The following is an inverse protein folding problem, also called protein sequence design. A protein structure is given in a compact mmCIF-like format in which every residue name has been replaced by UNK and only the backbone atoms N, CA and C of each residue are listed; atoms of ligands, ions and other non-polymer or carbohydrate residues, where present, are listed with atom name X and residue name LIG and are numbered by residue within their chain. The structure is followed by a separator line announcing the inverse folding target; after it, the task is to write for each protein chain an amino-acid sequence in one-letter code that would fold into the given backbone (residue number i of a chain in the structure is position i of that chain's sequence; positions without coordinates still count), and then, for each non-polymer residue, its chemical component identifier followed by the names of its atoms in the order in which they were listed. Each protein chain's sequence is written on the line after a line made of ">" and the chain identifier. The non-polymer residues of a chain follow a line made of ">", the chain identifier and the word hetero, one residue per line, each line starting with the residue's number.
data_IF_529903653587
#
_entry.id   IF_529903653587
#
_cell.length_a   1.000
_cell.length_b   1.000
_cell.length_c   1.000
_cell.angle_alpha   90.00
_cell.angle_beta   90.00
_cell.angle_gamma   90.00
#
_symmetry.space_group_name_H-M   'P 1'
#
loop_
_entity.id
_entity.type
_entity.pdbx_description
1 polymer ?
#
# COMPACT_ATOMS: atom_id res chain seq x y z
N UNK A 1 -1.33 8.04 19.76
CA UNK A 1 -0.67 6.93 19.46
C UNK A 1 -0.88 7.14 17.75
N UNK A 2 0.36 6.34 17.12
CA UNK A 2 0.18 6.31 15.20
C UNK A 2 -0.09 5.34 15.17
N UNK A 3 -1.12 4.67 13.70
CA UNK A 3 -1.70 3.86 13.58
C UNK A 3 -2.02 3.91 11.98
N UNK A 4 -1.50 2.82 11.22
CA UNK A 4 -1.70 2.70 9.84
C UNK A 4 -3.03 1.29 9.60
N UNK A 5 -3.73 2.08 9.25
CA UNK A 5 -5.06 1.47 8.43
C UNK A 5 -4.62 1.08 6.85
N UNK A 6 -4.21 -0.53 6.62
CA UNK A 6 -4.00 -0.86 5.38
C UNK A 6 -5.66 -1.04 4.89
N UNK A 7 -5.85 -1.02 3.50
CA UNK A 7 -7.31 -1.03 3.08
C UNK A 7 -7.13 -1.74 1.71
N UNK A 8 -7.45 -3.02 1.69
CA UNK A 8 -7.29 -3.57 0.40
C UNK A 8 -8.48 -4.45 -0.57
N UNK A 9 -8.75 -4.27 -1.78
CA UNK A 9 -9.86 -5.00 -2.48
C UNK A 9 -9.80 -6.38 -2.09
N UNK A 10 -11.50 -6.88 -1.70
CA UNK A 10 -11.40 -8.32 -1.79
C UNK A 10 -11.31 -9.09 -3.17
N UNK A 11 -10.45 -10.54 -2.69
CA UNK A 11 -10.16 -11.08 -4.26
C UNK A 11 -11.79 -11.38 -4.73
N UNK A 12 -11.83 -11.35 -6.24
CA UNK A 12 -12.70 -11.13 -7.35
C UNK A 12 -12.67 -10.13 -7.47
N UNK A 13 -12.61 -8.86 -7.07
CA UNK A 13 -13.34 -7.48 -6.98
C UNK A 13 -12.15 -6.95 -7.82
N UNK A 14 -12.50 -6.54 -9.24
CA UNK A 14 -11.82 -5.82 -10.36
C UNK A 14 -11.26 -4.73 -9.89
N UNK A 15 -9.83 -4.28 -10.44
CA UNK A 15 -8.78 -3.39 -9.59
C UNK A 15 -8.64 -3.09 -11.02
N UNK A 16 -9.11 -1.78 -11.59
CA UNK A 16 -8.98 -0.72 -12.81
C UNK A 16 -7.69 -0.08 -12.84
N UNK A 17 -7.30 0.08 -11.39
CA UNK A 17 -5.89 1.05 -10.93
C UNK A 17 -4.96 -0.07 -11.41
N UNK A 18 -5.38 -0.87 -10.47
CA UNK A 18 -4.33 -1.66 -10.25
C UNK A 18 -3.63 -2.26 -11.74
N UNK A 19 -4.34 -3.16 -12.35
CA UNK A 19 -4.49 -2.83 -13.95
C UNK A 19 -3.65 -1.98 -14.82
N UNK A 20 -3.95 -0.56 -14.60
CA UNK A 20 -3.67 -0.02 -15.40
C UNK A 20 -2.08 0.56 -14.81
N UNK A 21 -1.58 0.22 -13.45
CA UNK A 21 -0.27 0.49 -13.05
C UNK A 21 0.58 -1.01 -13.68
N UNK A 22 -0.08 -1.81 -13.75
CA UNK A 22 0.31 -3.19 -14.20
C UNK A 22 1.18 -3.10 -15.81
N UNK A 23 0.32 -2.59 -16.25
CA UNK A 23 0.85 -2.17 -18.06
C UNK A 23 1.85 -1.12 -17.56
N UNK A 24 1.80 -0.27 -16.95
CA UNK A 24 2.76 1.18 -17.10
C UNK A 24 3.73 0.39 -16.82
N UNK A 25 3.93 -0.73 -16.09
CA UNK A 25 4.84 -0.70 -15.26
C UNK A 25 5.97 -2.02 -16.53
N UNK A 26 4.77 -2.63 -16.91
CA UNK A 26 5.27 -3.39 -18.61
C UNK A 26 5.63 -2.55 -19.81
N UNK A 27 4.79 -1.38 -19.70
CA UNK A 27 5.08 -0.71 -21.09
C UNK A 27 6.36 0.00 -20.87
N UNK A 28 7.24 0.44 -19.35
CA UNK A 28 8.49 1.09 -19.30
C UNK A 28 9.34 -0.26 -19.16
N UNK A 29 9.47 -1.44 -19.32
CA UNK A 29 10.35 -2.65 -19.51
C UNK A 29 10.70 -3.53 -18.16
N UNK A 30 10.28 -3.26 -16.74
CA UNK A 30 9.91 -3.59 -15.67
C UNK A 30 9.34 -4.96 -16.25
N UNK A 31 10.29 -6.61 -16.18
CA UNK A 31 9.85 -7.91 -16.19
C UNK A 31 9.83 -8.51 -14.61
N UNK A 32 8.74 -9.77 -14.34
CA UNK A 32 8.93 -10.29 -13.70
C UNK A 32 7.52 -9.98 -12.48
N UNK A 33 6.83 -8.57 -13.34
CA UNK A 33 5.35 -8.41 -11.95
C UNK A 33 4.60 -9.27 -12.70
N UNK A 34 3.80 -10.23 -11.68
CA UNK A 34 2.65 -10.65 -12.10
C UNK A 34 1.65 -10.59 -11.81
N UNK A 35 1.60 -9.88 -10.94
CA UNK A 35 0.16 -9.04 -11.00
C UNK A 35 0.54 -7.83 -9.86
N UNK A 36 -0.63 -6.66 -9.83
CA UNK A 36 -0.63 -5.44 -8.91
C UNK A 36 -1.77 -5.26 -8.85
N UNK A 37 -1.77 -4.97 -7.57
CA UNK A 37 -3.04 -4.39 -6.51
C UNK A 37 -3.48 -3.19 -6.24
N UNK A 38 -3.48 -2.26 -6.38
CA UNK A 38 -4.08 -1.13 -5.62
C UNK A 38 -4.95 -1.06 -4.51
N UNK A 39 -4.08 -0.54 -3.26
CA UNK A 39 -4.92 -0.22 -1.89
C UNK A 39 -5.11 1.15 -1.47
N UNK A 40 -5.41 1.71 -0.32
CA UNK A 40 -5.27 2.58 0.10
C UNK A 40 -4.56 2.56 1.82
N UNK A 41 -3.89 2.95 1.94
CA UNK A 41 -2.90 3.08 3.24
C UNK A 41 -3.10 4.67 3.99
N UNK A 42 -3.86 4.60 5.17
CA UNK A 42 -4.03 5.46 5.99
C UNK A 42 -3.54 5.79 7.09
N UNK A 43 -2.98 6.69 7.50
CA UNK A 43 -2.36 7.04 8.99
C UNK A 43 -2.93 7.70 9.80
N UNK A 44 -3.54 7.36 11.18
CA UNK A 44 -4.26 8.47 12.66
C UNK A 44 -3.36 8.29 13.46
N UNK A 45 -3.42 9.55 13.53
CA UNK A 45 -2.93 9.64 15.15
C UNK A 45 -3.86 10.09 16.01
N UNK A 46 -4.20 9.05 16.83
CA UNK A 46 -5.48 9.15 17.81
C UNK A 46 -4.82 9.26 19.39
N UNK A 47 -5.90 9.42 20.25
CA UNK A 47 -5.54 9.79 21.39
C UNK A 47 -5.26 8.32 21.99
N UNK A 48 -4.33 8.46 23.04
CA UNK A 48 -3.82 6.77 24.14
C UNK A 48 -5.08 6.69 24.04
N UNK A 49 -6.12 7.15 24.41
CA UNK A 49 -7.34 6.60 25.37
C UNK A 49 -8.40 5.97 24.46
N UNK A 50 -7.83 5.88 22.72
CA UNK A 50 -8.89 5.46 21.59
C UNK A 50 -8.86 4.28 21.89
N UNK A 51 -9.80 3.20 22.13
CA UNK A 51 -10.01 2.02 22.02
C UNK A 51 -10.24 1.35 20.59
N UNK A 52 -9.64 0.02 20.92
CA UNK A 52 -9.83 -1.24 19.34
C UNK A 52 -10.92 -0.86 18.86
N UNK A 53 -12.07 -0.93 19.83
CA UNK A 53 -13.91 -0.60 19.10
C UNK A 53 -13.73 0.48 18.40
N UNK A 54 -13.34 1.46 18.84
CA UNK A 54 -13.76 2.81 17.94
C UNK A 54 -12.78 2.79 16.78
N UNK A 55 -11.30 2.56 16.73
CA UNK A 55 -10.46 2.37 15.29
C UNK A 55 -11.52 0.90 14.51
N UNK A 56 -12.04 0.23 14.88
CA UNK A 56 -12.68 -0.97 13.83
C UNK A 56 -14.07 0.06 13.55
N UNK A 57 -15.01 0.59 14.38
CA UNK A 57 -15.93 1.61 14.23
C UNK A 57 -15.48 2.32 12.76
N UNK A 58 -14.70 3.30 12.72
CA UNK A 58 -13.84 4.24 12.21
C UNK A 58 -13.76 3.63 10.50
N UNK A 59 -13.38 1.78 10.67
CA UNK A 59 -12.72 1.16 9.97
C UNK A 59 -14.18 0.99 9.31
N UNK A 60 -14.91 0.16 9.56
CA UNK A 60 -16.36 -0.03 9.07
C UNK A 60 -17.09 1.05 8.43
N UNK A 61 -17.58 1.88 8.99
CA UNK A 61 -18.50 2.88 8.75
C UNK A 61 -17.72 4.19 7.75
N UNK A 62 -16.63 4.12 7.57
CA UNK A 62 -15.73 5.52 6.39
C UNK A 62 -14.80 5.06 6.03
N UNK A 63 -13.58 4.12 7.00
CA UNK A 63 -12.70 3.86 5.92
C UNK A 63 -12.29 3.07 5.01
N UNK A 64 -13.32 2.03 5.24
CA UNK A 64 -13.09 0.55 4.47
C UNK A 64 -14.84 0.88 3.60
N UNK A 65 -14.95 0.19 2.34
CA UNK A 65 -16.09 -0.35 2.03
C UNK A 65 -16.12 -1.53 2.39
N UNK A 66 -16.64 -2.18 3.59
CA UNK A 66 -16.47 -3.83 4.16
C UNK A 66 -17.27 -4.49 3.11
N UNK A 67 -18.00 -4.19 1.93
CA UNK A 67 -18.48 -5.01 0.55
C UNK A 67 -17.27 -5.10 -0.01
N UNK A 68 -16.51 -4.65 -0.58
CA UNK A 68 -15.77 -4.89 -1.43
C UNK A 68 -14.22 -5.02 -1.14
N UNK A 69 -13.98 -3.99 0.39
CA UNK A 69 -12.62 -4.06 0.90
C UNK A 69 -12.24 -4.80 1.98
N UNK A 70 -11.18 -5.06 2.45
CA UNK A 70 -10.58 -5.76 3.72
C UNK A 70 -9.87 -4.53 4.40
N UNK A 71 -9.80 -4.28 5.23
CA UNK A 71 -9.04 -3.50 6.05
C UNK A 71 -8.09 -4.47 7.13
N UNK A 72 -6.85 -4.13 7.34
CA UNK A 72 -5.98 -4.42 8.68
C UNK A 72 -5.33 -3.28 9.36
N UNK A 73 -5.52 -2.77 10.47
CA UNK A 73 -4.71 -2.29 11.19
C UNK A 73 -3.05 -2.53 11.74
N UNK A 74 -2.51 -1.49 12.00
CA UNK A 74 -1.23 -1.94 12.37
C UNK A 74 -0.76 -0.87 13.16
N UNK A 75 0.08 -0.36 14.32
CA UNK A 75 0.82 0.32 14.97
C UNK A 75 1.76 0.80 14.31
N UNK A 76 2.01 1.94 14.10
CA UNK A 76 3.31 2.82 13.92
C UNK A 76 4.78 2.99 14.83
N UNK A 77 5.25 2.08 13.97
CA UNK A 77 6.57 2.20 15.09
C UNK A 77 7.13 3.85 14.83
N UNK A 78 7.68 4.80 15.20
CA UNK A 78 8.34 5.80 14.75
C UNK A 78 9.13 5.66 13.56
N UNK A 79 9.24 5.82 12.45
CA UNK A 79 10.41 5.73 11.50
C UNK A 79 11.22 6.13 11.56
N UNK A 80 12.57 5.23 11.56
CA UNK A 80 13.90 5.95 11.05
C UNK A 80 13.32 5.53 9.30
N UNK A 81 13.51 6.66 8.71
CA UNK A 81 13.18 7.19 7.29
C UNK A 81 14.59 6.32 6.62
N UNK A 82 14.70 5.27 6.38
CA UNK A 82 15.50 4.41 5.81
C UNK A 82 15.29 4.84 4.18
N UNK A 83 16.61 5.62 4.02
CA UNK A 83 16.42 6.01 2.58
C UNK A 83 17.27 4.74 1.75
N UNK A 84 16.45 4.15 1.33
CA UNK A 84 16.09 3.10 0.10
C UNK A 84 16.08 3.21 -0.78
N UNK A 85 16.97 3.72 -1.80
CA UNK A 85 17.30 3.35 -2.84
C UNK A 85 19.34 3.35 -3.37
N UNK A 86 19.60 2.33 -2.91
CA UNK A 86 21.28 2.40 -3.40
C UNK A 86 21.26 2.65 -4.90
N UNK A 87 21.72 3.34 -5.55
CA UNK A 87 21.65 3.22 -7.09
C UNK A 87 22.79 2.39 -7.40
N UNK A 88 22.48 0.93 -7.68
CA UNK A 88 23.78 0.21 -8.00
C UNK A 88 24.06 0.47 -9.50
N UNK A 89 25.40 0.42 -9.76
CA UNK A 89 26.09 0.89 -11.69
C UNK A 89 25.04 0.52 -12.53
N UNK A 90 24.92 1.29 -13.62
CA UNK A 90 24.70 1.23 -14.45
C UNK A 90 25.61 0.23 -15.23
N UNK A 91 26.07 -0.51 -16.36
CA UNK A 91 26.85 -1.46 -17.02
C UNK A 91 27.30 -0.36 -18.11
N UNK A 92 28.52 -0.32 -17.68
CA UNK A 92 29.51 0.31 -18.45
C UNK A 92 29.63 -0.41 -19.78
N UNK A 93 28.42 -0.51 -21.04
CA UNK A 93 29.10 -0.96 -22.29
C UNK A 93 29.69 -0.01 -22.89
N UNK A 94 31.00 -0.50 -22.64
CA UNK A 94 32.17 0.35 -24.08
C UNK A 94 32.18 -0.90 -24.69
N UNK A 95 31.50 -1.06 -26.40
CA UNK A 95 31.85 -1.38 -27.03
C UNK A 95 31.73 -0.71 -28.70
N UNK A 96 33.04 -0.03 -28.90
CA UNK A 96 34.10 -0.54 -30.24
C UNK A 96 33.25 -0.41 -31.94
#
# INVERSE_FOLDING_TARGET
>A
MKLRIFVTLKPGVLDPQGRAIHKALDGLGFKGINDVRAGKLIELDVADDTTDTQIDEMCRKLLANTVIENYRVEAASPEKVGTGFSSGDAPNEKTA
#
